data_IF_681033831346
#
_entry.id   IF_681033831346
#
_cell.length_a   1.000
_cell.length_b   1.000
_cell.length_c   1.000
_cell.angle_alpha   90.00
_cell.angle_beta   90.00
_cell.angle_gamma   90.00
#
_symmetry.space_group_name_H-M   'P 1'
#
loop_
_entity.id
_entity.type
_entity.pdbx_description
1 polymer ?
#
# COMPACT_ATOMS: atom_id res chain seq x y z
N UNK A 1 -16.20 4.53 -8.62
CA UNK A 1 -16.38 5.04 -9.60
C UNK A 1 -15.23 4.40 -10.80
N UNK A 2 -16.27 4.19 -11.75
CA UNK A 2 -14.61 3.36 -12.64
C UNK A 2 -13.52 4.00 -13.18
N UNK A 3 -12.89 3.60 -12.97
CA UNK A 3 -11.39 4.08 -13.55
C UNK A 3 -11.57 4.76 -15.20
N UNK A 4 -11.02 5.71 -15.11
CA UNK A 4 -11.05 6.70 -16.94
C UNK A 4 -9.74 5.91 -17.25
N UNK A 5 -9.49 5.09 -17.28
CA UNK A 5 -8.34 4.31 -18.13
C UNK A 5 -7.56 2.95 -17.33
N UNK A 6 -7.23 2.29 -18.61
CA UNK A 6 -6.97 0.93 -18.95
C UNK A 6 -5.46 1.27 -17.48
N UNK A 7 -5.14 0.05 -16.56
CA UNK A 7 -4.17 0.51 -15.79
C UNK A 7 -2.53 -0.37 -16.40
N UNK A 8 -1.67 0.85 -16.50
CA UNK A 8 -0.41 0.19 -16.84
C UNK A 8 0.68 -0.33 -16.24
N UNK A 9 0.55 -1.67 -16.69
CA UNK A 9 1.47 -2.22 -15.62
C UNK A 9 2.97 -2.48 -15.88
N UNK A 10 4.20 -1.90 -14.94
CA UNK A 10 5.25 -2.33 -15.04
C UNK A 10 6.17 -2.87 -14.67
N UNK A 11 7.26 -3.76 -14.71
CA UNK A 11 7.65 -4.82 -13.99
C UNK A 11 8.43 -4.46 -12.53
N UNK A 12 8.17 -5.03 -11.71
CA UNK A 12 9.11 -4.69 -10.67
C UNK A 12 8.44 -3.10 -9.94
N UNK A 13 8.33 -3.18 -8.29
CA UNK A 13 7.82 -2.23 -7.67
C UNK A 13 8.71 -0.94 -7.53
N UNK A 14 10.13 -0.95 -7.23
CA UNK A 14 10.73 0.15 -7.82
C UNK A 14 10.44 1.10 -8.60
N UNK A 15 10.45 0.43 -9.95
CA UNK A 15 10.41 1.13 -11.38
C UNK A 15 9.04 1.95 -11.10
N UNK A 16 7.63 1.23 -10.73
CA UNK A 16 6.50 2.02 -10.27
C UNK A 16 6.45 3.20 -9.71
N UNK A 17 7.12 2.70 -8.52
CA UNK A 17 7.48 4.09 -7.55
C UNK A 17 7.90 5.23 -8.14
N UNK A 18 9.55 4.88 -8.94
CA UNK A 18 9.96 6.15 -9.51
C UNK A 18 9.27 6.55 -11.31
N UNK A 19 8.47 6.00 -11.10
CA UNK A 19 7.21 6.81 -12.11
C UNK A 19 6.31 7.83 -12.07
N UNK A 20 6.44 7.41 -10.22
CA UNK A 20 5.69 8.98 -9.85
C UNK A 20 6.56 9.79 -9.77
N UNK A 21 7.73 9.92 -9.65
CA UNK A 21 8.91 10.25 -9.02
C UNK A 21 9.26 10.28 -7.24
N UNK A 22 8.52 8.58 -7.02
CA UNK A 22 8.62 8.41 -5.70
C UNK A 22 9.67 7.80 -5.43
N UNK A 23 10.52 8.10 -3.84
CA UNK A 23 11.75 7.59 -3.88
C UNK A 23 11.27 6.86 -2.27
N UNK A 24 11.57 5.16 -3.13
CA UNK A 24 11.77 4.59 -1.04
C UNK A 24 12.58 4.52 -0.46
N UNK A 25 12.14 3.92 0.60
CA UNK A 25 13.39 4.30 2.01
C UNK A 25 14.31 2.34 1.90
N UNK A 26 13.61 1.59 1.04
CA UNK A 26 14.68 0.53 0.83
C UNK A 26 13.26 -0.78 -0.26
N UNK A 27 13.94 -1.42 -0.81
CA UNK A 27 13.32 -2.73 -1.45
C UNK A 27 12.40 -3.32 -1.04
N UNK A 28 11.62 -2.96 0.72
CA UNK A 28 10.79 -4.00 1.05
C UNK A 28 9.56 -3.09 1.67
N UNK A 29 9.96 -1.90 1.38
CA UNK A 29 8.96 -0.87 1.67
C UNK A 29 7.64 -0.71 1.23
N UNK A 30 6.57 -0.71 2.11
CA UNK A 30 5.19 -0.94 1.81
C UNK A 30 5.07 0.61 0.87
N UNK A 31 5.87 1.96 1.36
CA UNK A 31 5.45 2.75 0.66
C UNK A 31 6.21 3.85 0.29
N UNK A 32 6.20 4.66 -0.41
CA UNK A 32 7.17 5.78 -1.16
C UNK A 32 6.65 7.12 -0.77
N UNK A 33 7.60 8.32 -1.16
CA UNK A 33 7.22 9.47 -1.03
C UNK A 33 7.86 10.49 -1.79
N UNK A 34 6.80 11.15 -2.48
CA UNK A 34 7.17 12.07 -3.65
C UNK A 34 7.55 13.54 -2.87
N UNK A 35 7.87 14.29 -3.43
CA UNK A 35 8.11 15.74 -2.55
C UNK A 35 6.77 16.38 -2.09
N UNK A 36 5.74 15.88 -2.62
CA UNK A 36 4.17 16.37 -2.02
C UNK A 36 3.25 15.55 -1.38
N UNK A 37 3.64 13.91 -1.48
CA UNK A 37 2.82 13.33 -0.96
C UNK A 37 3.23 11.42 -0.94
N UNK A 38 2.29 10.91 -0.22
CA UNK A 38 2.92 9.01 -0.14
C UNK A 38 2.33 8.48 -1.77
N UNK A 39 2.70 7.26 -1.97
CA UNK A 39 2.54 6.53 -2.33
C UNK A 39 2.58 4.92 -2.00
N UNK A 40 1.04 4.70 -1.83
CA UNK A 40 1.13 3.33 -0.99
C UNK A 40 1.59 2.24 -2.29
N UNK A 41 1.53 0.89 -1.36
CA UNK A 41 1.66 -0.25 -2.74
C UNK A 41 0.32 -0.85 -1.87
N UNK A 42 -1.09 -1.16 -2.91
CA UNK A 42 -1.86 -2.12 -2.72
C UNK A 42 -2.01 -3.72 -3.30
N UNK A 43 -1.88 -4.47 -2.31
CA UNK A 43 -1.51 -5.82 -3.36
C UNK A 43 -2.61 -6.22 -3.53
N UNK A 44 -2.78 -6.61 -4.89
CA UNK A 44 -4.35 -7.29 -5.46
C UNK A 44 -4.76 -8.75 -5.11
N UNK A 45 -3.27 -9.37 -4.96
CA UNK A 45 -3.35 -10.57 -5.34
C UNK A 45 -3.13 -11.66 -3.85
N UNK A 46 -2.83 -10.97 -2.80
CA UNK A 46 -2.86 -11.86 -1.58
C UNK A 46 -2.93 -13.22 -1.36
N UNK A 47 -2.30 -13.68 -0.70
CA UNK A 47 -2.52 -15.50 -0.14
C UNK A 47 -4.05 -15.26 0.63
N UNK A 48 -3.96 -14.28 1.77
CA UNK A 48 -4.85 -13.83 2.59
C UNK A 48 -5.94 -12.75 2.03
N UNK A 49 -7.29 -12.68 1.35
CA UNK A 49 -7.83 -11.77 0.58
C UNK A 49 -8.44 -11.18 1.40
N UNK A 50 -8.57 -11.65 2.30
CA UNK A 50 -9.54 -10.83 3.55
C UNK A 50 -8.43 -10.03 4.36
N UNK A 51 -7.16 -9.75 4.53
CA UNK A 51 -6.27 -8.40 4.91
C UNK A 51 -6.17 -8.02 3.73
N UNK A 52 -6.09 -7.97 2.51
CA UNK A 52 -5.99 -7.20 0.90
C UNK A 52 -6.77 -7.15 0.45
N UNK A 53 -7.71 -6.30 0.53
CA UNK A 53 -9.27 -6.51 -0.06
C UNK A 53 -9.22 -5.07 -1.34
N UNK A 54 -8.87 -5.36 -2.04
CA UNK A 54 -9.46 -4.75 -3.21
C UNK A 54 -10.37 -4.52 -4.19
N UNK A 55 -11.15 -3.46 -4.52
CA UNK A 55 -12.38 -3.50 -4.82
C UNK A 55 -11.93 -2.21 -5.87
N UNK A 56 -11.73 -2.87 -7.37
CA UNK A 56 -11.53 -1.82 -8.67
C UNK A 56 -12.80 -0.74 -8.97
N UNK A 57 -13.86 -1.65 -8.98
CA UNK A 57 -15.33 -0.53 -9.13
C UNK A 57 -15.37 0.67 -8.35
N UNK A 58 -15.57 0.33 -6.80
CA UNK A 58 -15.57 1.17 -6.06
C UNK A 58 -14.35 2.20 -5.68
N UNK A 59 -13.48 1.73 -5.88
CA UNK A 59 -12.13 2.39 -6.05
C UNK A 59 -11.85 2.43 -4.03
N UNK A 60 -11.81 1.17 -3.97
CA UNK A 60 -11.62 0.72 -2.49
C UNK A 60 -10.42 0.07 -2.05
N UNK A 61 -9.17 0.00 -1.16
CA UNK A 61 -8.28 -0.25 -0.84
C UNK A 61 -8.32 -0.71 0.95
N UNK A 62 -8.71 -2.25 1.21
CA UNK A 62 -8.98 -2.35 2.90
C UNK A 62 -7.19 -3.30 3.23
N UNK A 63 -6.67 -2.96 3.73
CA UNK A 63 -5.52 -3.65 4.52
C UNK A 63 -5.72 -3.59 5.64
N UNK A 64 -5.46 -5.29 6.24
CA UNK A 64 -5.19 -5.11 7.93
C UNK A 64 -4.10 -5.97 7.66
N UNK A 65 -2.80 -5.73 8.84
CA UNK A 65 -1.68 -5.90 9.45
C UNK A 65 -1.60 -6.55 10.78
N UNK A 66 -1.41 -7.52 10.89
CA UNK A 66 -1.29 -8.17 12.80
C UNK A 66 -0.58 -7.44 13.37
N UNK A 67 -0.43 -7.75 14.67
CA UNK A 67 0.41 -7.26 15.70
C UNK A 67 1.86 -7.38 15.02
N UNK A 68 2.45 -6.69 15.70
CA UNK A 68 3.86 -6.77 15.01
C UNK A 68 4.90 -6.22 15.73
N UNK A 69 5.76 -6.91 16.54
CA UNK A 69 6.18 -6.82 17.90
C UNK A 69 7.61 -8.09 17.99
N UNK A 70 8.87 -8.02 18.48
CA UNK A 70 10.03 -8.67 18.85
C UNK A 70 9.32 -10.19 20.01
N UNK A 71 8.53 -9.78 20.54
CA UNK A 71 8.19 -10.85 21.85
C UNK A 71 7.24 -11.30 20.23
N UNK A 72 6.43 -11.23 19.79
CA UNK A 72 5.86 -12.15 18.73
C UNK A 72 6.84 -12.83 17.46
N UNK A 73 8.12 -12.91 17.52
CA UNK A 73 9.07 -13.51 16.96
C UNK A 73 9.20 -12.16 15.41
N UNK A 74 8.97 -11.38 15.33
CA UNK A 74 9.67 -10.32 13.87
C UNK A 74 10.43 -10.42 13.93
N UNK A 75 11.00 -10.00 13.08
CA UNK A 75 12.39 -9.65 12.80
C UNK A 75 12.17 -8.30 13.22
N UNK A 76 13.36 -7.57 13.62
CA UNK A 76 13.39 -6.16 13.51
C UNK A 76 12.96 -5.08 12.72
N UNK A 77 13.88 -5.63 10.89
CA UNK A 77 13.59 -4.84 9.78
C UNK A 77 11.51 -5.19 9.65
N UNK A 78 10.80 -5.99 9.37
CA UNK A 78 9.68 -6.04 9.29
C UNK A 78 9.28 -5.70 10.02
N UNK A 79 9.22 -5.13 11.46
CA UNK A 79 8.95 -3.99 12.86
C UNK A 79 8.84 -3.10 12.44
N UNK A 80 9.96 -2.33 11.16
CA UNK A 80 10.71 -0.98 10.89
C UNK A 80 9.48 -0.56 9.87
N UNK A 81 9.33 -1.39 9.04
CA UNK A 81 8.28 -1.32 7.68
C UNK A 81 6.94 -1.07 8.13
N UNK A 82 6.52 -2.16 9.28
CA UNK A 82 5.45 -1.98 9.92
C UNK A 82 4.85 -0.67 10.45
N UNK A 83 5.99 -0.33 10.86
CA UNK A 83 5.86 1.14 12.10
C UNK A 83 6.00 2.21 10.51
N UNK A 84 6.74 2.10 9.70
CA UNK A 84 6.63 3.51 8.71
C UNK A 84 4.79 3.69 7.55
N UNK A 85 5.24 2.03 7.37
CA UNK A 85 3.96 2.03 6.68
C UNK A 85 2.64 2.66 7.37
N UNK A 86 2.49 2.74 9.07
CA UNK A 86 1.90 3.15 9.93
C UNK A 86 1.53 4.65 10.14
N UNK A 87 2.88 4.71 10.24
CA UNK A 87 3.27 6.32 10.35
C UNK A 87 2.91 7.21 8.92
N UNK A 88 3.22 6.34 8.15
CA UNK A 88 2.22 7.17 6.63
C UNK A 88 1.16 7.12 6.75
N UNK A 89 0.59 5.95 6.55
CA UNK A 89 -1.27 5.74 6.78
C UNK A 89 -1.37 6.96 7.92
N UNK A 90 -1.10 6.80 9.22
CA UNK A 90 -1.93 7.85 10.12
C UNK A 90 -1.16 9.46 9.84
N UNK A 91 -0.30 9.80 8.95
CA UNK A 91 -0.10 11.24 8.77
C UNK A 91 -1.45 11.54 7.48
N UNK A 92 -1.21 10.63 6.74
CA UNK A 92 -2.07 10.95 5.27
C UNK A 92 -3.64 11.46 6.38
N UNK A 93 -3.64 10.33 6.56
CA UNK A 93 -5.54 10.11 7.52
C UNK A 93 -5.58 11.26 8.26
N UNK A 94 -4.56 11.99 9.10
CA UNK A 94 -4.73 12.63 9.98
C UNK A 94 -4.67 14.66 9.37
N UNK A 95 -4.17 14.41 8.30
CA UNK A 95 -3.77 15.81 7.11
C UNK A 95 -4.99 15.38 5.99
N UNK A 96 -5.57 14.52 6.17
CA UNK A 96 -6.33 14.51 4.51
C UNK A 96 -6.09 14.29 3.55
N UNK A 97 -4.75 14.05 3.63
CA UNK A 97 -3.62 14.13 2.30
C UNK A 97 -3.97 13.35 0.81
N UNK A 98 -4.29 13.81 -0.39
CA UNK A 98 -4.45 13.22 -1.43
C UNK A 98 -2.79 12.25 -1.69
N UNK A 99 -3.16 10.99 -2.13
CA UNK A 99 -1.96 10.09 -2.04
C UNK A 99 -2.07 9.60 -3.47
N UNK A 100 -1.26 8.53 -3.78
CA UNK A 100 -1.31 7.99 -5.06
C UNK A 100 -1.23 6.17 -4.69
N UNK A 101 -2.20 5.57 -5.24
CA UNK A 101 -1.99 4.17 -5.27
C UNK A 101 -1.52 2.78 -6.49
N UNK A 102 -0.22 2.36 -5.72
CA UNK A 102 0.12 1.16 -7.51
C UNK A 102 -0.14 0.02 -6.75
N UNK A 103 -1.03 -0.37 -7.77
CA UNK A 103 -1.61 -1.93 -7.08
C UNK A 103 -0.65 -3.21 -7.46
N UNK A 104 -0.14 -3.87 -7.19
CA UNK A 104 0.98 -4.91 -6.81
C UNK A 104 0.64 -6.21 -6.85
N UNK A 105 1.02 -7.04 -7.69
CA UNK A 105 0.94 -8.13 -7.85
C UNK A 105 2.04 -9.52 -7.85
N UNK A 106 1.80 -10.57 -7.79
CA UNK A 106 2.97 -11.45 -7.73
C UNK A 106 4.11 -11.29 -6.52
N UNK A 107 3.91 -11.12 -5.28
CA UNK A 107 4.59 -10.54 -4.70
C UNK A 107 5.08 -12.39 -3.77
N UNK A 108 6.02 -12.28 -2.68
CA UNK A 108 5.89 -12.99 -1.88
C UNK A 108 4.80 -13.67 -1.50
N UNK A 109 4.05 -12.71 -0.87
CA UNK A 109 2.60 -13.08 -0.40
C UNK A 109 1.65 -13.24 -1.49
N UNK A 110 1.81 -13.07 -2.88
CA UNK A 110 0.38 -13.07 -3.81
C UNK A 110 1.05 -14.27 -4.36
N UNK A 111 -0.69 -14.76 -4.90
CA UNK A 111 -0.50 -15.78 -5.92
C UNK A 111 0.04 -15.58 -7.41
N UNK A 112 0.17 -14.66 -7.63
CA UNK A 112 0.26 -14.89 -9.35
C UNK A 112 1.57 -15.00 -9.62
N UNK A 113 2.11 -15.61 -10.54
CA UNK A 113 3.51 -16.44 -10.47
C UNK A 113 4.31 -14.87 -11.84
N UNK A 114 5.46 -15.28 -11.81
CA UNK A 114 6.26 -14.00 -12.74
C UNK A 114 6.95 -12.77 -12.37
N UNK A 115 6.94 -13.15 -11.21
CA UNK A 115 7.59 -11.80 -10.08
C UNK A 115 6.65 -10.65 -10.41
N UNK A 116 7.29 -9.31 -9.36
CA UNK A 116 6.45 -8.55 -8.52
C UNK A 116 6.01 -7.70 -9.89
N UNK A 117 4.90 -7.70 -10.33
CA UNK A 117 4.36 -6.54 -11.12
C UNK A 117 3.46 -5.72 -10.72
N UNK A 118 3.72 -4.33 -11.07
CA UNK A 118 3.37 -3.03 -10.23
C UNK A 118 2.47 -1.69 -11.28
N UNK A 119 0.95 -1.70 -11.27
CA UNK A 119 0.21 -0.51 -12.19
C UNK A 119 0.11 0.20 -11.01
N UNK A 120 0.42 1.94 -11.94
CA UNK A 120 -0.15 2.61 -11.13
C UNK A 120 -2.06 2.94 -11.01
N UNK A 121 -2.34 3.90 -10.36
CA UNK A 121 -3.80 4.54 -10.46
C UNK A 121 -3.56 5.81 -11.17
N UNK A 122 -4.21 6.43 -11.95
CA UNK A 122 -3.58 7.79 -12.19
C UNK A 122 -4.70 8.61 -11.75
N UNK A 123 -5.41 7.65 -10.61
CA UNK A 123 -6.64 8.70 -9.71
C UNK A 123 -5.77 9.71 -8.62
N UNK A 124 -6.35 9.88 -7.53
CA UNK A 124 -5.97 10.45 -6.27
C UNK A 124 -7.07 9.56 -5.20
N UNK A 125 -5.97 9.22 -3.97
CA UNK A 125 -6.89 8.50 -3.18
C UNK A 125 -6.38 9.13 -1.60
N UNK A 126 -7.65 8.94 -0.71
CA UNK A 126 -7.43 9.60 0.52
C UNK A 126 -7.72 8.07 1.45
N UNK A 127 -6.83 8.52 3.14
CA UNK A 127 -7.01 7.17 3.70
C UNK A 127 -8.36 8.11 4.52
N UNK A 128 -9.42 6.83 4.22
CA UNK A 128 -10.77 6.87 4.85
C UNK A 128 -11.23 6.75 6.64
N UNK A 129 -10.43 5.65 6.40
CA UNK A 129 -10.32 5.29 7.75
C UNK A 129 -8.55 4.25 8.67
N UNK A 130 -8.36 4.79 9.53
CA UNK A 130 -7.01 4.15 10.03
C UNK A 130 -7.91 3.43 11.96
N UNK A 131 -7.41 2.47 12.15
CA UNK A 131 -7.49 1.81 13.54
C UNK A 131 -6.78 0.68 13.97
N UNK A 132 -6.48 0.87 15.09
CA UNK A 132 -5.48 0.39 15.70
C UNK A 132 -4.01 0.90 15.82
N UNK A 133 -3.05 -0.40 16.65
CA UNK A 133 -1.46 0.38 16.47
C UNK A 133 -0.63 -0.60 15.91
N UNK A 134 0.62 -0.69 15.58
CA UNK A 134 1.67 -1.48 15.22
C UNK A 134 1.77 -2.71 15.73
N UNK A 135 1.63 -2.36 17.47
CA UNK A 135 1.90 -3.34 18.82
C UNK A 135 0.38 -4.35 19.08
N UNK A 136 -0.75 -3.87 18.28
CA UNK A 136 -1.57 -4.43 18.68
C UNK A 136 -2.51 -5.33 17.18
N UNK A 137 -1.76 -4.33 16.01
CA UNK A 137 -2.37 -4.58 14.68
C UNK A 137 -3.25 -3.35 14.53
N UNK A 138 -3.46 -3.53 12.85
CA UNK A 138 -3.71 -1.94 12.71
C UNK A 138 -4.63 -2.48 11.24
N UNK A 139 -5.76 -1.34 11.17
CA UNK A 139 -6.58 -1.30 9.77
C UNK A 139 -6.68 -0.37 9.10
N UNK A 140 -6.69 -0.39 8.09
CA UNK A 140 -6.98 0.93 7.19
C UNK A 140 -7.50 1.35 5.95
N UNK A 141 -8.24 1.87 5.02
CA UNK A 141 -9.13 1.88 4.30
C UNK A 141 -8.29 3.07 3.50
N UNK A 142 -8.48 2.63 2.20
CA UNK A 142 -8.05 3.75 0.56
C UNK A 142 -8.96 4.10 0.17
N UNK A 143 -9.80 5.28 -0.36
CA UNK A 143 -10.21 5.47 -0.98
C UNK A 143 -10.32 6.36 -2.14
N UNK A 144 -10.61 5.75 -3.45
CA UNK A 144 -10.45 7.19 -4.27
C UNK A 144 -11.41 7.94 -4.35
N UNK A 145 -10.86 9.34 -4.56
CA UNK A 145 -11.34 10.37 -4.91
C UNK A 145 -11.97 11.26 -5.84
N UNK A 146 -10.73 10.98 -6.97
CA UNK A 146 -10.92 11.52 -8.51
C UNK A 146 -10.87 10.97 -9.38
#
# INVERSE_FOLDING_TARGET
>A
MEPSKPLSWVKGLKNAYQSLGAIQRDQYSWVAKTDLTYVFSAEIDHIHPEDNRYNHKDGTFSKRVPAMSIALGHEPLSISHSKELFEAVRDAFSQSLECYVILVKGTKFGTSKGGIKAGHDDHFWIVECLDGTVENGYEFKLCRIR
#
